data_IF_973165036105
#
_entry.id   IF_973165036105
#
_cell.length_a   1.000
_cell.length_b   1.000
_cell.length_c   1.000
_cell.angle_alpha   90.00
_cell.angle_beta   90.00
_cell.angle_gamma   90.00
#
_symmetry.space_group_name_H-M   'P 1'
#
loop_
_entity.id
_entity.type
_entity.pdbx_description
1 polymer ?
#
# COMPACT_ATOMS: atom_id res chain seq x y z
N UNK A 1 27.17 9.46 26.18
CA UNK A 1 26.88 11.03 26.22
C UNK A 1 27.42 11.50 27.21
N UNK A 2 27.74 11.00 28.67
CA UNK A 2 28.64 11.79 29.38
C UNK A 2 30.08 11.44 28.67
N UNK A 3 30.29 10.23 28.11
CA UNK A 3 31.75 9.94 27.87
C UNK A 3 32.17 10.30 26.35
N UNK A 4 31.01 11.01 25.86
CA UNK A 4 31.37 12.30 24.42
C UNK A 4 31.39 13.37 24.41
N UNK A 5 30.28 14.13 25.87
CA UNK A 5 30.37 15.22 26.26
C UNK A 5 30.98 15.44 27.69
N UNK A 6 32.00 17.03 27.63
CA UNK A 6 32.41 17.67 29.05
C UNK A 6 31.35 17.74 29.48
N UNK A 7 30.81 17.73 31.09
CA UNK A 7 30.08 18.16 31.91
C UNK A 7 28.74 18.68 30.91
N UNK A 8 27.77 17.78 30.66
CA UNK A 8 26.54 17.95 30.51
C UNK A 8 25.76 18.02 31.59
N UNK A 9 24.63 19.40 31.55
CA UNK A 9 23.38 19.16 31.78
C UNK A 9 22.08 18.12 31.94
N UNK A 10 22.43 16.90 32.56
CA UNK A 10 21.09 15.95 32.73
C UNK A 10 19.90 16.61 32.78
N UNK A 11 18.80 16.71 32.16
CA UNK A 11 17.50 16.96 32.89
C UNK A 11 16.58 15.77 32.38
N UNK A 12 16.08 15.31 33.65
CA UNK A 12 15.26 13.99 33.78
C UNK A 12 13.35 14.83 34.05
N UNK A 13 12.83 14.21 33.00
CA UNK A 13 11.25 14.56 32.84
C UNK A 13 10.94 13.51 34.25
N UNK A 14 10.16 14.41 35.09
CA UNK A 14 9.59 13.37 35.50
C UNK A 14 8.04 13.10 35.39
N UNK A 15 7.83 14.18 35.24
CA UNK A 15 5.84 14.66 34.86
C UNK A 15 5.41 13.56 33.52
N UNK A 16 4.10 13.19 33.69
CA UNK A 16 3.41 12.19 32.73
C UNK A 16 2.20 12.87 32.59
N UNK A 17 1.89 13.21 31.46
CA UNK A 17 0.37 14.00 30.74
C UNK A 17 -0.13 12.86 30.48
N UNK A 18 -0.16 11.50 30.22
CA UNK A 18 -1.12 10.65 29.24
C UNK A 18 -1.87 9.49 30.03
N UNK A 19 -1.05 8.92 30.60
CA UNK A 19 -1.64 7.56 32.04
C UNK A 19 -1.90 8.17 33.69
N UNK A 20 -2.61 7.72 34.04
CA UNK A 20 -2.85 8.01 35.54
C UNK A 20 -2.32 7.03 36.12
N UNK A 21 -2.22 7.14 37.52
CA UNK A 21 -1.57 6.96 38.85
C UNK A 21 -1.69 5.44 38.99
N UNK A 22 -2.07 4.70 38.00
CA UNK A 22 -2.86 2.86 38.38
C UNK A 22 -1.78 2.44 37.15
N UNK A 23 -1.68 3.06 36.01
CA UNK A 23 -0.94 2.38 34.84
C UNK A 23 0.69 2.88 34.85
N UNK A 24 0.81 3.78 35.57
CA UNK A 24 2.24 4.35 36.11
C UNK A 24 2.80 3.39 36.94
N UNK A 25 2.03 3.10 37.63
CA UNK A 25 2.69 2.34 39.04
C UNK A 25 3.16 0.84 38.31
N UNK A 26 2.01 0.31 37.56
CA UNK A 26 1.63 -0.78 36.99
C UNK A 26 3.63 -0.97 36.02
N UNK A 27 3.09 -0.29 35.32
CA UNK A 27 4.40 -0.07 34.21
C UNK A 27 5.92 0.13 35.53
N UNK A 28 5.86 0.80 36.13
CA UNK A 28 6.95 1.01 37.50
C UNK A 28 7.27 -0.47 37.63
N UNK A 29 6.67 -1.25 37.90
CA UNK A 29 7.01 -2.19 38.53
C UNK A 29 7.29 -3.32 37.58
N UNK A 30 6.74 -3.31 37.00
CA UNK A 30 7.68 -4.13 35.67
C UNK A 30 9.09 -3.77 35.19
N UNK A 31 9.56 -1.98 34.93
CA UNK A 31 10.39 -1.61 34.22
C UNK A 31 11.69 -1.95 35.26
N UNK A 32 11.28 -2.09 36.60
CA UNK A 32 12.30 -2.24 37.75
C UNK A 32 12.93 -3.05 38.03
N UNK A 33 12.75 -4.25 37.16
CA UNK A 33 13.02 -5.50 37.13
C UNK A 33 14.18 -6.15 36.22
N UNK A 34 14.13 -5.03 35.47
CA UNK A 34 15.26 -5.02 34.48
C UNK A 34 16.78 -4.14 35.33
N UNK A 35 17.90 -5.11 35.39
CA UNK A 35 18.95 -4.58 35.68
C UNK A 35 19.65 -3.89 35.27
N UNK A 36 19.97 -3.52 33.74
CA UNK A 36 20.78 -2.59 33.06
C UNK A 36 19.90 -1.01 32.90
N UNK A 37 19.20 -0.58 34.09
CA UNK A 37 18.92 0.82 33.94
C UNK A 37 19.59 1.74 34.14
N UNK A 38 19.39 3.13 33.86
CA UNK A 38 20.21 4.25 33.63
C UNK A 38 20.29 4.94 34.78
N UNK A 39 18.83 4.38 35.71
CA UNK A 39 18.93 4.97 36.99
C UNK A 39 20.34 3.86 38.21
N UNK A 40 20.14 2.95 37.46
CA UNK A 40 21.43 2.04 38.10
C UNK A 40 22.55 2.39 38.25
N UNK A 41 23.04 2.82 37.02
CA UNK A 41 24.42 3.44 36.03
C UNK A 41 24.64 4.98 36.67
N UNK A 42 23.70 5.84 36.88
CA UNK A 42 23.75 7.02 37.07
C UNK A 42 23.45 7.32 38.54
N UNK A 43 24.08 7.58 39.75
CA UNK A 43 23.53 7.63 40.84
C UNK A 43 22.96 8.57 40.85
N UNK A 44 22.61 9.63 40.52
CA UNK A 44 22.05 11.29 40.91
C UNK A 44 20.60 11.39 39.60
N UNK A 45 20.13 10.17 38.99
CA UNK A 45 18.95 10.12 37.88
C UNK A 45 17.83 9.29 38.86
N UNK A 46 16.79 9.90 39.23
CA UNK A 46 15.46 9.47 39.67
C UNK A 46 14.57 9.41 38.08
N UNK A 47 14.33 8.35 37.83
CA UNK A 47 13.32 8.40 36.67
C UNK A 47 11.57 8.14 36.97
N UNK A 48 11.46 8.07 38.24
CA UNK A 48 10.08 7.76 38.37
C UNK A 48 9.04 9.00 38.18
N UNK A 49 8.26 8.42 38.00
CA UNK A 49 7.49 9.46 36.93
C UNK A 49 6.01 9.44 37.76
N UNK A 50 5.83 11.03 38.02
CA UNK A 50 4.19 11.41 38.41
C UNK A 50 3.35 11.30 37.07
N UNK A 51 2.29 11.15 37.87
CA UNK A 51 1.23 11.27 36.89
C UNK A 51 -0.13 12.46 37.24
N UNK A 52 -0.25 13.07 36.25
CA UNK A 52 -0.79 14.85 35.79
C UNK A 52 -2.15 14.23 35.59
N UNK A 53 -2.77 13.00 35.03
CA UNK A 53 -3.97 12.72 34.46
C UNK A 53 -4.53 12.59 35.37
N UNK A 54 -5.76 12.80 35.75
CA UNK A 54 -6.69 12.64 36.83
C UNK A 54 -8.27 11.65 36.22
N UNK A 55 -8.54 10.64 36.58
CA UNK A 55 -9.29 9.86 36.04
C UNK A 55 -9.91 9.01 37.31
N UNK A 56 -11.63 8.99 36.92
CA UNK A 56 -11.86 8.59 38.50
C UNK A 56 -12.17 7.14 38.29
N UNK A 57 -11.53 6.27 37.69
CA UNK A 57 -11.68 4.60 37.50
C UNK A 57 -10.51 4.23 36.38
N UNK A 58 -9.59 4.11 36.71
CA UNK A 58 -8.66 3.65 35.79
C UNK A 58 -8.38 1.57 36.80
N UNK A 59 -8.11 1.01 35.64
CA UNK A 59 -8.48 -0.57 36.82
C UNK A 59 -7.32 -0.97 35.43
N UNK A 60 -6.48 -1.76 35.97
CA UNK A 60 -5.08 -2.58 35.56
C UNK A 60 -5.51 -3.78 36.26
N UNK A 61 -5.43 -5.01 34.59
CA UNK A 61 -6.17 -6.06 35.46
C UNK A 61 -4.86 -7.01 34.59
N UNK A 62 -4.34 -8.42 35.41
CA UNK A 62 -4.22 -9.43 34.71
C UNK A 62 -4.90 -10.84 34.75
N UNK A 63 -5.19 -11.41 33.30
CA UNK A 63 -5.96 -12.31 33.30
C UNK A 63 -5.33 -13.47 32.45
N UNK A 64 -5.61 -14.87 33.31
CA UNK A 64 -4.60 -15.85 32.69
C UNK A 64 -5.89 -16.74 32.13
N UNK A 65 -5.61 -17.46 31.19
CA UNK A 65 -6.44 -18.12 30.54
C UNK A 65 -6.06 -19.64 30.14
N UNK A 66 -6.87 -20.67 29.91
CA UNK A 66 -6.15 -21.66 29.50
C UNK A 66 -5.81 -22.32 27.99
N UNK A 67 -6.08 -21.88 27.18
CA UNK A 67 -6.08 -21.48 25.97
C UNK A 67 -5.38 -20.52 25.18
N UNK A 68 -4.88 -20.32 23.89
CA UNK A 68 -5.24 -19.35 23.37
C UNK A 68 -6.21 -18.75 22.61
N UNK A 69 -7.32 -19.46 22.29
CA UNK A 69 -8.44 -19.53 21.56
C UNK A 69 -8.91 -18.87 22.39
N UNK A 70 -9.37 -19.00 23.94
CA UNK A 70 -9.91 -18.65 25.10
C UNK A 70 -9.93 -17.31 24.96
N UNK A 71 -8.29 -16.93 24.80
CA UNK A 71 -8.12 -15.78 24.94
C UNK A 71 -8.67 -14.22 23.98
N UNK A 72 -8.63 -15.05 22.51
CA UNK A 72 -9.09 -14.48 21.70
C UNK A 72 -10.45 -14.02 21.71
N UNK A 73 -11.94 -15.09 21.93
CA UNK A 73 -12.42 -14.82 22.77
C UNK A 73 -13.16 -13.86 23.96
N UNK A 74 -11.92 -13.95 24.69
CA UNK A 74 -12.40 -12.74 25.80
C UNK A 74 -11.77 -11.62 25.50
N UNK A 75 -10.83 -11.73 24.72
CA UNK A 75 -10.50 -10.21 24.12
C UNK A 75 -11.60 -9.29 23.16
N UNK A 76 -12.37 -10.21 22.78
CA UNK A 76 -13.30 -9.68 21.80
C UNK A 76 -14.54 -9.13 22.62
N UNK A 77 -14.98 -10.35 23.27
CA UNK A 77 -15.89 -10.08 24.29
C UNK A 77 -15.73 -8.71 25.56
N UNK A 78 -14.64 -8.64 25.81
CA UNK A 78 -14.41 -7.57 26.59
C UNK A 78 -14.36 -6.17 25.72
N UNK A 79 -13.72 -6.01 24.00
CA UNK A 79 -13.91 -4.95 24.09
C UNK A 79 -15.46 -5.11 23.49
N UNK A 80 -16.49 -5.45 22.85
CA UNK A 80 -18.13 -5.65 22.58
C UNK A 80 -18.61 -5.02 23.58
N UNK A 81 -18.26 -5.30 25.02
CA UNK A 81 -18.45 -4.74 26.57
C UNK A 81 -18.64 -3.55 26.48
N UNK A 82 -17.36 -3.19 26.20
CA UNK A 82 -16.85 -1.55 26.18
C UNK A 82 -17.56 -0.18 25.14
N UNK A 83 -17.42 -1.37 24.22
CA UNK A 83 -18.52 -0.45 23.21
C UNK A 83 -20.53 -0.64 23.30
N UNK A 84 -20.80 -1.50 24.15
CA UNK A 84 -21.89 -1.15 24.75
C UNK A 84 -22.30 -0.53 25.35
N UNK A 85 -21.04 -0.18 26.20
CA UNK A 85 -21.17 0.70 27.76
C UNK A 85 -21.12 2.31 26.77
N UNK A 86 -20.64 2.12 25.57
CA UNK A 86 -21.07 3.82 24.92
C UNK A 86 -19.33 4.10 24.51
N UNK A 87 -18.09 3.36 25.01
CA UNK A 87 -16.93 3.81 24.73
C UNK A 87 -16.88 3.98 22.80
N UNK A 88 -16.19 4.68 22.42
CA UNK A 88 -15.75 4.95 20.82
C UNK A 88 -14.41 4.04 20.57
N UNK A 89 -14.48 2.87 19.68
CA UNK A 89 -14.02 2.25 18.89
C UNK A 89 -12.89 2.67 18.35
N UNK A 90 -12.09 3.45 18.67
CA UNK A 90 -11.06 4.67 18.78
C UNK A 90 -10.15 4.37 19.47
N UNK A 91 -11.06 4.56 20.51
CA UNK A 91 -10.06 4.65 22.16
C UNK A 91 -9.63 3.29 22.49
N UNK A 92 -9.92 2.21 21.83
CA UNK A 92 -9.61 1.01 22.31
C UNK A 92 -8.70 0.07 21.25
N UNK A 93 -6.98 -0.02 21.69
CA UNK A 93 -6.37 -1.06 21.09
C UNK A 93 -5.74 -1.80 21.95
N UNK A 94 -5.60 -2.86 21.06
CA UNK A 94 -4.73 -4.30 21.19
C UNK A 94 -3.45 -4.30 20.75
N UNK A 95 -3.07 -4.75 21.83
CA UNK A 95 -1.40 -5.02 21.25
C UNK A 95 -1.00 -5.76 21.57
N UNK A 96 -0.81 -6.87 20.23
CA UNK A 96 0.27 -8.03 20.68
C UNK A 96 1.45 -8.16 20.48
N UNK A 97 2.13 -9.13 20.88
CA UNK A 97 3.79 -9.47 20.31
C UNK A 97 4.15 -9.44 18.98
N UNK A 98 3.49 -9.88 18.26
CA UNK A 98 3.66 -10.71 17.13
C UNK A 98 2.03 -9.96 16.24
N UNK A 99 2.73 -9.70 14.85
CA UNK A 99 1.57 -9.48 14.25
C UNK A 99 1.07 -10.43 13.17
N UNK A 100 1.58 -12.17 13.42
CA UNK A 100 0.48 -13.17 13.35
C UNK A 100 -0.96 -13.36 14.64
N UNK A 101 -0.56 -13.26 15.34
CA UNK A 101 -1.12 -13.19 16.74
C UNK A 101 -2.40 -12.32 16.68
N UNK A 102 -2.26 -11.03 16.04
CA UNK A 102 -3.19 -10.03 15.54
C UNK A 102 -4.20 -10.40 14.86
N UNK A 103 -3.56 -11.04 13.51
CA UNK A 103 -4.29 -11.84 12.52
C UNK A 103 -5.22 -13.04 13.25
N UNK A 104 -4.74 -13.43 14.19
CA UNK A 104 -5.59 -15.05 14.65
C UNK A 104 -6.81 -14.25 15.34
N UNK A 105 -6.64 -12.95 15.92
CA UNK A 105 -7.90 -12.78 16.65
C UNK A 105 -9.14 -12.29 15.51
N UNK A 106 -8.77 -11.42 14.38
CA UNK A 106 -9.69 -10.56 13.15
C UNK A 106 -10.46 -11.80 13.17
N UNK A 107 -11.11 -12.69 12.74
CA UNK A 107 -12.46 -14.10 13.22
C UNK A 107 -12.94 -13.69 14.08
N UNK A 108 -12.37 -13.42 15.46
CA UNK A 108 -13.18 -13.79 16.43
C UNK A 108 -14.20 -12.01 16.85
N UNK A 109 -13.40 -11.05 16.01
CA UNK A 109 -13.73 -9.80 16.26
C UNK A 109 -14.84 -9.46 15.23
N UNK A 110 -14.82 -10.11 14.01
CA UNK A 110 -15.42 -9.85 12.73
C UNK A 110 -16.92 -10.54 13.31
N UNK A 111 -16.90 -11.99 14.22
CA UNK A 111 -18.12 -12.29 14.21
C UNK A 111 -18.42 -12.15 15.78
N UNK A 112 -18.39 -10.54 16.43
CA UNK A 112 -19.03 -9.91 17.39
C UNK A 112 -19.29 -8.84 16.92
N UNK A 113 -19.24 -8.68 15.35
CA UNK A 113 -19.32 -7.64 14.21
C UNK A 113 -18.96 -6.37 14.70
N UNK A 114 -17.42 -6.47 15.25
CA UNK A 114 -16.44 -5.04 15.96
C UNK A 114 -15.80 -4.72 14.61
N UNK A 115 -16.06 -3.18 14.32
CA UNK A 115 -15.43 -2.47 13.30
C UNK A 115 -13.85 -2.70 13.75
N UNK A 116 -12.66 -3.19 12.82
CA UNK A 116 -11.89 -3.30 13.24
C UNK A 116 -10.49 -2.16 12.33
N UNK A 117 -9.91 -1.24 12.76
CA UNK A 117 -8.88 -0.57 11.71
C UNK A 117 -8.11 -1.23 12.40
N UNK A 118 -7.03 -2.18 10.46
CA UNK A 118 -5.83 -3.00 11.11
C UNK A 118 -4.97 -2.28 10.06
N UNK A 119 -4.11 -2.00 10.95
CA UNK A 119 -2.16 -1.39 10.50
C UNK A 119 -1.85 -1.86 9.11
N UNK A 120 -1.70 -3.26 9.00
CA UNK A 120 -1.88 -3.88 7.79
C UNK A 120 -2.92 -3.63 6.32
N UNK A 121 -3.38 -2.11 5.89
CA UNK A 121 -3.44 -2.26 4.39
C UNK A 121 -2.27 -3.41 3.83
N UNK A 122 -2.75 -4.41 3.19
CA UNK A 122 -1.78 -4.84 2.46
C UNK A 122 -0.98 -3.44 1.69
N UNK A 123 0.17 -4.25 1.49
CA UNK A 123 1.13 -2.99 0.67
C UNK A 123 0.48 -2.39 -0.94
N UNK A 124 -0.10 -1.52 -0.59
CA UNK A 124 -0.99 -1.26 -1.81
C UNK A 124 0.15 -1.20 -2.84
N UNK A 125 1.20 -1.20 -2.92
CA UNK A 125 2.20 -1.27 -3.81
C UNK A 125 2.42 -2.49 -4.56
N UNK A 126 2.26 -3.63 -3.21
CA UNK A 126 2.09 -4.85 -4.08
C UNK A 126 1.30 -5.41 -4.51
N UNK A 127 0.16 -4.65 -4.50
CA UNK A 127 -1.36 -4.73 -5.53
C UNK A 127 -0.74 -5.25 -6.63
N UNK A 128 -1.76 -6.11 -7.17
CA UNK A 128 -1.75 -6.18 -9.23
C UNK A 128 -1.59 -5.18 -9.85
N UNK A 129 -2.89 -4.57 -9.36
CA UNK A 129 -2.78 -3.45 -10.74
C UNK A 129 -1.53 -2.30 -10.26
N UNK A 130 -0.90 -2.32 -9.23
CA UNK A 130 0.02 -0.90 -9.13
C UNK A 130 1.24 -1.63 -9.92
N UNK A 131 1.51 -3.05 -9.24
CA UNK A 131 2.85 -3.72 -10.02
C UNK A 131 2.37 -4.10 -11.85
N UNK A 132 1.88 -3.86 -12.56
CA UNK A 132 1.45 -4.08 -13.89
C UNK A 132 1.84 -2.41 -14.05
N UNK A 133 0.99 -1.72 -13.57
CA UNK A 133 1.38 -0.30 -13.91
C UNK A 133 3.31 -0.16 -13.73
N UNK A 134 3.74 -0.24 -12.67
CA UNK A 134 5.64 -0.14 -12.53
C UNK A 134 5.77 -0.75 -13.35
N UNK A 135 5.42 -2.16 -13.76
CA UNK A 135 5.97 -3.03 -15.23
C UNK A 135 5.73 -2.46 -16.18
N UNK A 136 4.66 -2.30 -16.59
CA UNK A 136 4.59 -0.79 -17.94
C UNK A 136 5.14 0.15 -18.04
N UNK A 137 5.22 1.09 -16.89
CA UNK A 137 6.34 2.52 -16.73
C UNK A 137 7.55 1.92 -17.27
N UNK A 138 8.05 0.90 -16.62
CA UNK A 138 9.51 0.54 -16.58
C UNK A 138 10.05 0.12 -18.48
N UNK A 139 9.17 -0.68 -19.02
CA UNK A 139 8.60 -0.88 -20.53
C UNK A 139 8.97 0.64 -21.10
N UNK A 140 7.87 1.81 -21.11
CA UNK A 140 7.95 2.73 -21.28
C UNK A 140 8.95 3.68 -21.10
N UNK A 141 9.45 3.76 -20.46
CA UNK A 141 11.03 4.64 -19.55
C UNK A 141 11.93 4.35 -21.02
N UNK A 142 12.06 2.83 -20.79
CA UNK A 142 13.28 2.10 -21.57
C UNK A 142 13.03 2.63 -23.37
N UNK A 143 11.45 2.30 -23.36
CA UNK A 143 11.55 3.09 -25.07
C UNK A 143 11.83 4.19 -25.25
N UNK A 144 11.38 5.23 -24.41
CA UNK A 144 11.83 6.46 -24.27
C UNK A 144 13.34 6.78 -24.79
N UNK A 145 14.33 6.10 -23.41
CA UNK A 145 16.02 5.84 -23.80
C UNK A 145 16.12 5.17 -25.27
N UNK A 146 15.33 4.25 -25.93
CA UNK A 146 16.02 3.85 -26.94
C UNK A 146 16.20 2.23 -26.50
N UNK A 147 16.38 1.80 -25.14
CA UNK A 147 16.89 0.57 -25.17
C UNK A 147 16.35 -0.51 -25.22
N UNK A 148 16.33 -0.74 -26.48
CA UNK A 148 15.79 -1.82 -27.12
C UNK A 148 15.69 -3.13 -26.48
N UNK A 149 16.94 -3.71 -26.15
CA UNK A 149 17.51 -4.94 -25.67
C UNK A 149 16.53 -5.02 -24.05
N UNK A 150 16.38 -4.28 -23.75
CA UNK A 150 16.04 -4.14 -22.46
C UNK A 150 14.79 -4.61 -21.97
N UNK A 151 14.01 -3.87 -23.18
CA UNK A 151 12.69 -3.54 -23.45
C UNK A 151 12.32 -5.36 -24.25
N UNK A 152 13.05 -5.71 -25.13
CA UNK A 152 12.88 -7.12 -25.39
C UNK A 152 12.76 -8.51 -24.45
N UNK A 153 13.58 -7.89 -23.40
CA UNK A 153 13.69 -8.95 -21.97
C UNK A 153 12.16 -8.49 -20.99
N UNK A 154 11.63 -7.49 -21.05
CA UNK A 154 10.93 -7.25 -20.43
C UNK A 154 9.45 -7.34 -20.66
N UNK A 155 9.40 -7.35 -21.94
CA UNK A 155 7.99 -7.45 -22.79
C UNK A 155 7.40 -8.92 -22.25
N UNK A 156 7.93 -9.95 -22.69
CA UNK A 156 7.20 -11.39 -22.26
C UNK A 156 6.61 -11.54 -20.85
N UNK A 157 7.05 -10.45 -19.72
CA UNK A 157 6.35 -10.56 -18.79
C UNK A 157 5.26 -9.63 -18.50
N UNK A 158 5.20 -8.28 -18.97
CA UNK A 158 4.56 -7.45 -19.50
C UNK A 158 3.00 -8.18 -20.39
N UNK A 159 3.55 -8.58 -21.22
CA UNK A 159 2.53 -9.20 -21.77
C UNK A 159 1.58 -10.25 -21.81
N UNK A 160 1.87 -11.35 -20.93
CA UNK A 160 1.68 -12.47 -20.29
C UNK A 160 0.25 -12.33 -18.96
N UNK A 161 0.59 -10.74 -18.96
CA UNK A 161 -0.88 -10.62 -17.77
C UNK A 161 -2.02 -10.78 -18.81
N UNK A 162 -3.11 -11.05 -17.79
CA UNK A 162 -4.03 -11.36 -18.89
C UNK A 162 -5.04 -10.33 -19.12
N UNK A 163 -4.82 -9.12 -18.68
CA UNK A 163 -5.43 -7.76 -19.09
C UNK A 163 -5.49 -7.27 -20.48
N UNK A 164 -4.39 -7.87 -21.22
CA UNK A 164 -4.26 -7.75 -22.42
C UNK A 164 -5.09 -8.86 -23.51
N UNK A 165 -5.66 -9.27 -23.29
CA UNK A 165 -6.44 -10.26 -23.94
C UNK A 165 -5.22 -11.14 -25.18
N UNK A 166 -4.22 -11.44 -24.42
CA UNK A 166 -3.53 -11.95 -25.39
C UNK A 166 -3.59 -13.72 -25.23
N UNK A 167 -3.46 -14.39 -26.11
CA UNK A 167 -3.95 -15.89 -25.63
C UNK A 167 -2.50 -16.83 -25.25
N UNK A 168 -2.30 -17.40 -24.15
CA UNK A 168 -1.04 -18.04 -24.52
C UNK A 168 -0.51 -18.71 -25.58
N UNK A 169 -1.05 -19.42 -26.64
CA UNK A 169 -0.72 -19.76 -27.88
C UNK A 169 -0.05 -18.75 -28.82
N UNK A 170 -1.03 -17.43 -28.68
CA UNK A 170 -0.24 -16.16 -29.80
C UNK A 170 1.13 -15.77 -29.05
N UNK A 171 1.39 -15.78 -28.04
CA UNK A 171 2.11 -15.16 -26.91
C UNK A 171 3.39 -16.15 -27.69
N UNK A 172 3.26 -17.98 -27.47
CA UNK A 172 4.49 -18.58 -27.68
C UNK A 172 4.91 -18.57 -29.20
N UNK A 173 4.02 -18.32 -29.57
CA UNK A 173 4.33 -18.16 -31.37
C UNK A 173 4.99 -16.61 -31.69
N UNK A 174 4.80 -15.70 -31.04
CA UNK A 174 5.35 -14.30 -31.15
C UNK A 174 6.57 -14.95 -30.14
N UNK A 175 6.94 -15.34 -29.45
CA UNK A 175 8.38 -15.86 -28.48
C UNK A 175 9.05 -16.48 -29.34
N UNK A 176 8.64 -17.46 -30.33
CA UNK A 176 9.03 -18.67 -31.13
C UNK A 176 9.85 -17.68 -32.41
N UNK A 177 8.88 -17.44 -32.67
CA UNK A 177 9.11 -16.37 -34.22
C UNK A 177 10.47 -15.33 -33.86
N UNK A 178 10.60 -14.41 -32.61
CA UNK A 178 11.37 -13.72 -32.60
C UNK A 178 12.36 -14.05 -32.16
N UNK A 179 12.89 -15.45 -31.11
CA UNK A 179 13.68 -16.21 -31.36
C UNK A 179 14.33 -16.45 -32.05
N UNK A 180 13.87 -17.27 -33.12
CA UNK A 180 14.35 -18.15 -34.74
C UNK A 180 14.54 -16.85 -35.38
N UNK A 181 13.91 -16.02 -35.73
CA UNK A 181 14.67 -14.70 -37.29
C UNK A 181 15.64 -13.98 -36.06
N UNK A 182 15.62 -14.21 -34.75
CA UNK A 182 16.75 -13.04 -34.24
C UNK A 182 16.16 -11.91 -34.07
N UNK A 183 14.74 -11.58 -33.64
CA UNK A 183 14.38 -10.21 -34.32
C UNK A 183 13.77 -9.83 -32.74
N UNK A 184 13.52 -8.29 -32.29
CA UNK A 184 12.75 -7.95 -31.12
C UNK A 184 11.10 -7.81 -31.13
N UNK A 185 11.11 -8.58 -30.04
CA UNK A 185 9.58 -8.66 -30.14
C UNK A 185 8.77 -7.77 -30.57
N UNK A 186 8.92 -6.64 -30.62
CA UNK A 186 8.10 -5.46 -31.09
C UNK A 186 8.40 -4.95 -32.09
N UNK A 187 9.17 -5.88 -33.02
CA UNK A 187 8.81 -5.69 -34.85
C UNK A 187 8.62 -6.90 -34.86
N UNK A 188 8.35 -7.82 -34.15
CA UNK A 188 7.43 -9.40 -34.68
C UNK A 188 6.13 -9.10 -34.70
N UNK A 189 6.07 -8.41 -33.27
CA UNK A 189 4.41 -7.78 -33.09
C UNK A 189 4.02 -6.92 -34.43
N UNK A 190 4.35 -5.84 -34.95
CA UNK A 190 3.81 -4.66 -35.46
C UNK A 190 4.09 -5.35 -36.91
N UNK A 191 5.09 -6.39 -37.46
CA UNK A 191 4.47 -7.38 -38.54
C UNK A 191 2.84 -8.50 -38.15
N UNK A 192 2.56 -8.47 -37.16
CA UNK A 192 1.63 -9.73 -36.73
C UNK A 192 0.05 -8.64 -36.52
N UNK A 193 -0.78 -9.03 -37.73
CA UNK A 193 -2.05 -7.82 -37.69
C UNK A 193 -2.73 -8.11 -36.25
N UNK A 194 -3.81 -7.34 -35.77
CA UNK A 194 -4.77 -7.30 -34.72
C UNK A 194 -4.01 -6.74 -33.49
N UNK A 195 -4.53 -6.89 -32.54
CA UNK A 195 -4.37 -6.81 -30.96
C UNK A 195 -2.45 -6.76 -30.90
N UNK A 196 -1.95 -8.12 -30.83
CA UNK A 196 -0.39 -7.23 -31.04
C UNK A 196 0.53 -6.48 -31.85
N UNK A 197 -0.11 -5.92 -32.99
CA UNK A 197 0.46 -4.78 -33.84
C UNK A 197 -0.36 -4.00 -33.17
N UNK A 198 -1.77 -3.68 -33.16
CA UNK A 198 -2.13 -2.65 -32.34
C UNK A 198 -1.41 -2.15 -31.01
N UNK A 199 -1.42 -3.29 -30.19
CA UNK A 199 0.02 -3.22 -28.33
C UNK A 199 1.04 -2.33 -28.67
N UNK A 200 1.44 -3.23 -29.74
CA UNK A 200 3.16 -2.69 -30.01
C UNK A 200 3.32 -0.78 -30.85
N UNK A 201 2.17 -0.62 -31.74
CA UNK A 201 2.30 0.52 -32.03
C UNK A 201 1.52 1.69 -30.72
N UNK A 202 0.97 1.23 -30.36
CA UNK A 202 0.47 2.10 -28.96
C UNK A 202 1.81 2.03 -27.28
N UNK A 203 2.60 1.01 -27.43
CA UNK A 203 3.44 1.00 -26.65
C UNK A 203 4.49 2.11 -27.23
N UNK A 204 4.58 1.89 -28.24
CA UNK A 204 5.27 2.66 -29.28
C UNK A 204 5.25 4.25 -29.25
N UNK A 205 4.50 4.70 -29.08
CA UNK A 205 3.78 6.19 -29.32
C UNK A 205 3.93 6.48 -28.00
N UNK A 206 3.35 5.87 -26.67
CA UNK A 206 3.21 6.33 -25.47
C UNK A 206 4.00 6.43 -24.86
N UNK A 207 5.70 5.28 -25.48
CA UNK A 207 6.87 5.30 -24.84
C UNK A 207 7.54 7.03 -25.26
N UNK A 208 7.30 7.24 -26.01
CA UNK A 208 8.07 8.85 -26.99
C UNK A 208 6.94 9.48 -26.22
N UNK A 209 5.83 9.73 -25.83
CA UNK A 209 5.06 10.52 -25.21
C UNK A 209 5.27 11.36 -23.85
N UNK A 210 6.16 9.15 -22.98
CA UNK A 210 6.05 9.50 -21.58
C UNK A 210 7.06 10.66 -21.71
N UNK A 211 8.32 11.06 -22.41
CA UNK A 211 9.45 11.53 -22.56
C UNK A 211 9.18 13.38 -22.55
N UNK A 212 8.02 13.59 -22.70
CA UNK A 212 7.75 15.12 -22.64
C UNK A 212 6.00 15.52 -22.22
N UNK A 213 5.88 14.32 -21.73
CA UNK A 213 3.99 14.55 -21.09
C UNK A 213 4.17 14.69 -19.59
N UNK A 214 3.43 15.39 -19.00
CA UNK A 214 3.29 14.89 -17.51
C UNK A 214 2.69 13.44 -16.76
N UNK A 215 3.23 12.82 -16.09
CA UNK A 215 3.15 11.50 -15.84
C UNK A 215 1.56 11.21 -15.42
N UNK A 216 0.70 12.07 -15.33
CA UNK A 216 -0.68 12.03 -15.09
C UNK A 216 -1.30 11.61 -16.41
N UNK A 217 -1.19 12.83 -17.43
CA UNK A 217 -1.62 12.03 -18.68
C UNK A 217 -1.10 11.09 -18.82
N UNK A 218 -0.19 10.22 -18.95
CA UNK A 218 0.69 9.23 -19.35
C UNK A 218 -0.02 7.88 -18.64
N UNK A 219 -0.49 8.07 -16.89
CA UNK A 219 -0.65 7.11 -16.04
C UNK A 219 -2.85 6.73 -16.45
N UNK A 220 -3.05 8.35 -17.07
CA UNK A 220 -4.47 7.88 -17.70
C UNK A 220 -4.60 7.21 -18.91
N UNK A 221 -3.70 7.57 -19.79
CA UNK A 221 -3.61 6.43 -21.44
C UNK A 221 -2.74 5.21 -20.68
N UNK A 222 -2.29 4.77 -19.46
CA UNK A 222 -1.75 3.52 -19.60
C UNK A 222 -2.84 2.61 -18.71
N UNK A 223 -3.85 3.42 -17.93
CA UNK A 223 -4.90 2.86 -17.16
C UNK A 223 -6.50 2.71 -18.91
N UNK A 224 -5.91 3.50 -19.69
CA UNK A 224 -7.24 3.87 -20.54
C UNK A 224 -8.48 4.51 -19.55
N UNK A 225 -8.38 5.35 -19.53
CA UNK A 225 -9.12 6.63 -19.08
C UNK A 225 -9.06 7.84 -20.07
N UNK A 226 -9.92 7.50 -20.27
CA UNK A 226 -10.61 8.32 -21.59
C UNK A 226 -11.21 10.40 -21.62
N UNK A 227 -11.35 10.30 -20.44
CA UNK A 227 -11.78 11.26 -19.46
C UNK A 227 -10.73 12.86 -19.87
N UNK A 228 -10.19 13.06 -20.96
CA UNK A 228 -9.39 14.05 -21.25
C UNK A 228 -9.37 15.35 -19.94
N UNK A 229 -9.43 14.83 -18.59
CA UNK A 229 -8.84 15.97 -18.11
C UNK A 229 -8.47 17.45 -18.69
N UNK A 230 -9.60 18.33 -19.37
CA UNK A 230 -9.98 19.22 -19.70
C UNK A 230 -9.89 20.45 -18.43
N UNK A 231 -9.29 20.94 -17.97
CA UNK A 231 -8.74 21.85 -16.95
C UNK A 231 -10.37 22.91 -17.84
N UNK A 232 -11.50 22.91 -16.47
CA UNK A 232 -12.04 24.22 -17.11
C UNK A 232 -11.80 25.09 -16.04
N UNK A 233 -10.59 25.76 -17.34
CA UNK A 233 -10.65 27.24 -16.76
C UNK A 233 -11.10 27.74 -17.65
N UNK A 234 -12.07 29.16 -17.17
CA UNK A 234 -12.98 29.91 -17.92
C UNK A 234 -11.79 30.73 -19.43
N UNK A 235 -10.60 30.25 -19.87
CA UNK A 235 -10.49 30.99 -21.02
C UNK A 235 -9.94 30.04 -21.78
N UNK A 236 -10.47 29.50 -22.43
CA UNK A 236 -9.90 29.42 -23.88
C UNK A 236 -11.03 29.18 -25.31
N UNK A 237 -11.76 30.71 -25.16
CA UNK A 237 -12.50 31.02 -26.62
C UNK A 237 -11.22 30.88 -27.22
N UNK A 238 -11.11 30.52 -28.77
CA UNK A 238 -9.97 30.71 -29.47
C UNK A 238 -8.68 29.91 -30.03
N UNK A 239 -8.94 28.74 -30.02
CA UNK A 239 -7.95 28.13 -31.18
C UNK A 239 -8.43 26.61 -31.29
N UNK A 240 -8.44 26.54 -32.62
CA UNK A 240 -9.04 24.95 -33.22
C UNK A 240 -7.80 24.21 -32.27
N UNK A 241 -8.63 22.55 -31.77
CA UNK A 241 -7.86 21.38 -31.61
C UNK A 241 -6.55 21.39 -32.47
N UNK A 242 -5.59 21.63 -32.18
CA UNK A 242 -4.64 20.87 -33.28
C UNK A 242 -4.86 19.45 -33.13
N UNK A 243 -4.82 18.86 -33.56
CA UNK A 243 -4.60 17.61 -34.59
C UNK A 243 -4.13 17.51 -35.57
N UNK A 244 -2.66 17.23 -34.24
CA UNK A 244 -1.24 16.32 -35.20
C UNK A 244 -1.67 15.09 -34.02
N UNK A 245 -1.62 13.84 -35.03
CA UNK A 245 -1.53 12.40 -34.35
C UNK A 245 -2.00 11.56 -35.23
N UNK A 246 -2.03 10.36 -35.51
CA UNK A 246 -2.74 9.24 -35.86
C UNK A 246 -3.65 9.10 -35.10
N UNK A 247 -4.45 8.47 -35.39
CA UNK A 247 -5.87 7.99 -34.12
C UNK A 247 -5.40 6.94 -33.89
N UNK A 248 -5.27 6.97 -32.59
CA UNK A 248 -4.71 6.38 -31.48
C UNK A 248 -6.18 5.05 -31.39
N UNK A 249 -6.44 4.22 -32.32
CA UNK A 249 -7.61 3.24 -32.06
C UNK A 249 -7.40 2.46 -30.60
N UNK A 250 -6.06 2.37 -30.26
CA UNK A 250 -5.92 1.57 -29.22
C UNK A 250 -5.95 2.01 -27.79
N UNK A 251 -7.59 1.76 -27.25
CA UNK A 251 -7.35 2.55 -25.72
C UNK A 251 -6.49 1.10 -24.89
N UNK A 252 -6.36 1.35 -23.74
CA UNK A 252 -5.59 0.56 -22.35
C UNK A 252 -6.86 -0.55 -21.85
N UNK A 253 -6.78 -1.88 -21.64
CA UNK A 253 -7.75 -2.53 -21.28
C UNK A 253 -7.67 -2.65 -19.70
N UNK A 254 -6.85 -2.00 -18.94
CA UNK A 254 -6.53 -2.15 -17.40
C UNK A 254 -7.35 -1.30 -16.77
N UNK A 255 -8.22 -0.47 -17.07
CA UNK A 255 -9.16 -0.15 -16.13
C UNK A 255 -10.71 -0.90 -16.36
N UNK A 256 -10.96 -1.35 -17.45
CA UNK A 256 -11.84 -2.08 -17.65
C UNK A 256 -11.61 -3.79 -16.99
N UNK A 257 -10.34 -4.36 -16.87
CA UNK A 257 -9.74 -5.55 -16.48
C UNK A 257 -9.80 -5.44 -14.69
N UNK A 258 -9.13 -4.10 -13.79
CA UNK A 258 -9.18 -4.24 -12.74
C UNK A 258 -10.36 -3.25 -12.10
N UNK A 259 -11.21 -2.21 -12.83
CA UNK A 259 -11.95 -1.74 -12.28
C UNK A 259 -13.46 -2.10 -13.20
N UNK A 260 -13.96 -3.37 -13.11
CA UNK A 260 -14.95 -3.50 -14.01
C UNK A 260 -16.52 -2.84 -13.27
N UNK A 261 -17.28 -2.34 -14.29
CA UNK A 261 -18.43 -1.20 -13.59
C UNK A 261 -19.17 -2.24 -12.65
N UNK A 262 -19.20 -3.36 -12.44
CA UNK A 262 -20.28 -4.72 -12.02
C UNK A 262 -19.67 -4.62 -10.26
N UNK A 263 -18.58 -4.48 -10.47
CA UNK A 263 -18.00 -4.26 -8.89
C UNK A 263 -18.15 -3.37 -8.07
N UNK A 264 -18.14 -2.20 -8.26
CA UNK A 264 -18.40 -0.63 -7.67
C UNK A 264 -19.82 -0.69 -6.48
N UNK A 265 -21.23 -1.68 -7.01
CA UNK A 265 -22.04 -1.87 -6.73
C UNK A 265 -22.09 -2.56 -5.30
N UNK A 266 -21.59 -3.40 -5.37
CA UNK A 266 -21.34 -4.69 -4.39
C UNK A 266 -20.15 -4.92 -3.15
N UNK A 267 -19.03 -4.29 -3.10
CA UNK A 267 -18.24 -4.70 -1.79
C UNK A 267 -17.18 -3.35 -2.24
N UNK A 268 -17.46 -2.16 -1.73
CA UNK A 268 -16.37 -1.23 -1.26
C UNK A 268 -14.83 -2.02 -1.12
N UNK A 269 -14.89 -2.88 0.35
CA UNK A 269 -14.07 -2.92 0.65
C UNK A 269 -13.26 -4.10 0.33
N UNK A 270 -13.67 -4.66 -0.68
CA UNK A 270 -12.77 -5.36 -2.31
C UNK A 270 -12.02 -4.89 -3.10
N UNK A 271 -12.32 -3.45 -3.31
CA UNK A 271 -11.89 -2.37 -3.89
C UNK A 271 -9.95 -1.92 -3.77
N UNK A 272 -9.38 -3.06 -2.59
CA UNK A 272 -7.91 -2.59 -2.08
C UNK A 272 -7.45 -3.57 -1.20
N UNK A 273 -7.95 -4.51 -1.64
CA UNK A 273 -7.51 -6.23 -1.23
C UNK A 273 -6.95 -6.71 -2.07
#
# INVERSE_FOLDING_TARGET
FKDLYKDPAIITLTDNYRSTEPILLAARSVITQGQERLENVIKDIDKTLTAHRKEERTIVEMHMLQTQTDEYFWIAHQIKELLNQGEDANEIAVIGRNHSELQKILPYLNQASIPVAYERQDNVLDTPPVLLVEQLTNVLILLGEQRFLDVDGMLPQLLSHPAWGISTMDMWKLSLKAFKDRRLWLEVMLETPGRLKDLAEWLIVLGHLSQHEPLEIILDKMIGNEESQVANGEFDELDEPFKEGPPEEFTSPLRAYFFPSTGLNNNASDYLS
#
